data_IF_569569304425
#
_entry.id   IF_569569304425
#
_cell.length_a   1.000
_cell.length_b   1.000
_cell.length_c   1.000
_cell.angle_alpha   90.00
_cell.angle_beta   90.00
_cell.angle_gamma   90.00
#
_symmetry.space_group_name_H-M   'P 1'
#
loop_
_entity.id
_entity.type
_entity.pdbx_description
1 polymer ?
#
# COMPACT_ATOMS: atom_id res chain seq x y z
N UNK A 1 -11.78 -3.97 -16.03
CA UNK A 1 -10.39 -3.64 -16.03
C UNK A 1 -10.26 -3.61 -14.44
N UNK A 2 -9.34 -4.73 -13.54
CA UNK A 2 -9.65 -5.05 -12.14
C UNK A 2 -9.21 -4.03 -11.57
N UNK A 3 -8.46 -3.32 -11.60
CA UNK A 3 -8.01 -1.94 -10.78
C UNK A 3 -9.23 -1.16 -10.87
N UNK A 4 -9.93 -0.60 -11.35
CA UNK A 4 -11.05 0.18 -11.46
C UNK A 4 -12.45 0.11 -11.17
N UNK A 5 -12.18 -1.58 -10.64
CA UNK A 5 -14.22 -1.81 -9.96
C UNK A 5 -14.25 -1.53 -8.35
N UNK A 6 -13.13 -1.54 -8.04
CA UNK A 6 -13.24 -1.22 -6.11
C UNK A 6 -12.22 0.34 -6.33
N UNK A 7 -12.48 0.87 -4.64
CA UNK A 7 -11.73 1.69 -4.50
C UNK A 7 -10.00 1.61 -4.05
N UNK A 8 -9.62 0.04 -4.98
CA UNK A 8 -7.96 0.12 -5.18
C UNK A 8 -7.23 1.15 -5.66
N UNK A 9 -7.70 1.77 -6.88
CA UNK A 9 -6.69 3.05 -6.63
C UNK A 9 -6.50 3.97 -5.65
N UNK A 10 -7.57 4.10 -4.86
CA UNK A 10 -7.33 5.06 -3.82
C UNK A 10 -6.38 3.68 -2.60
N UNK A 11 -6.31 2.33 -2.43
CA UNK A 11 -5.67 1.72 -1.46
C UNK A 11 -4.25 1.85 -1.95
N UNK A 12 -3.94 1.74 -3.27
CA UNK A 12 -2.75 1.74 -4.07
C UNK A 12 -2.16 3.03 -3.65
N UNK A 13 -2.91 4.64 -4.10
CA UNK A 13 -2.24 5.59 -3.68
C UNK A 13 -1.78 5.63 -2.31
N UNK A 14 -2.70 5.67 -1.29
CA UNK A 14 -2.32 5.85 0.47
C UNK A 14 -1.07 5.01 0.76
N UNK A 15 -0.74 3.39 -0.16
CA UNK A 15 0.30 2.89 0.61
C UNK A 15 1.36 3.43 -0.10
N UNK A 16 1.12 4.26 -1.00
CA UNK A 16 2.76 4.40 -1.83
C UNK A 16 3.57 5.73 -0.56
N UNK A 17 3.30 6.32 0.45
CA UNK A 17 3.58 7.20 1.41
C UNK A 17 4.09 6.64 2.44
N UNK A 18 2.78 5.97 2.78
CA UNK A 18 2.97 4.59 4.25
C UNK A 18 4.58 3.55 3.70
N UNK A 19 4.62 3.23 2.22
CA UNK A 19 5.59 2.13 2.08
C UNK A 19 7.59 3.43 2.04
N UNK A 20 7.17 4.44 1.62
CA UNK A 20 8.32 5.34 1.25
C UNK A 20 8.62 5.84 3.33
N UNK A 21 7.92 6.06 4.02
CA UNK A 21 8.02 6.46 5.13
C UNK A 21 8.29 5.24 6.03
N UNK A 22 7.52 4.05 5.96
CA UNK A 22 8.04 3.11 6.67
C UNK A 22 8.58 2.17 6.15
N UNK A 23 8.18 0.98 6.03
CA UNK A 23 8.72 -0.36 5.36
C UNK A 23 7.21 -1.13 4.21
N UNK A 24 7.97 -2.28 3.95
CA UNK A 24 6.79 -3.31 3.21
C UNK A 24 6.02 -3.94 4.45
N UNK A 25 6.40 -4.35 5.52
CA UNK A 25 5.81 -5.06 6.72
C UNK A 25 4.32 -3.77 7.47
N UNK A 26 4.74 -2.69 7.11
CA UNK A 26 4.35 -1.18 7.57
C UNK A 26 2.97 -1.83 6.94
N UNK A 27 3.44 -1.63 5.44
CA UNK A 27 2.22 -1.46 4.48
C UNK A 27 1.49 -2.63 4.67
N UNK A 28 1.67 -4.27 4.84
CA UNK A 28 1.32 -5.06 4.55
C UNK A 28 0.05 -5.40 6.23
N UNK A 29 0.44 -4.46 7.78
CA UNK A 29 -0.27 -4.37 8.50
C UNK A 29 -1.44 -3.26 8.31
N UNK A 30 -1.37 -2.31 7.65
CA UNK A 30 -2.31 -1.57 7.26
C UNK A 30 -3.38 -1.81 6.15
N UNK A 31 -2.58 -2.21 5.19
CA UNK A 31 -3.16 -3.30 4.20
C UNK A 31 -4.26 -4.53 5.17
N UNK A 32 -3.91 -5.26 5.87
CA UNK A 32 -4.66 -6.46 6.80
C UNK A 32 -5.91 -4.85 7.50
N UNK A 33 -5.02 -3.63 8.18
CA UNK A 33 -5.78 -3.28 9.01
C UNK A 33 -7.48 -2.59 8.81
N UNK A 34 -7.16 -2.47 7.01
CA UNK A 34 -8.18 -1.59 6.55
C UNK A 34 -9.16 -2.46 5.92
N UNK A 35 -8.77 -3.38 5.57
CA UNK A 35 -9.84 -4.94 5.17
C UNK A 35 -10.79 -4.96 6.58
N UNK A 36 -9.76 -5.65 7.34
CA UNK A 36 -10.19 -5.77 8.96
C UNK A 36 -11.24 -4.73 9.79
N UNK A 37 -10.82 -3.56 9.20
CA UNK A 37 -12.16 -2.15 9.41
C UNK A 37 -13.76 -2.51 8.58
N UNK A 38 -12.94 -2.94 7.20
CA UNK A 38 -14.14 -3.19 5.94
C UNK A 38 -15.24 -4.59 6.49
N UNK A 39 -14.83 -4.96 6.38
CA UNK A 39 -15.16 -6.42 7.24
C UNK A 39 -16.26 -6.15 8.72
N UNK A 40 -15.89 -5.37 9.26
CA UNK A 40 -16.51 -4.64 10.53
C UNK A 40 -17.83 -4.05 10.63
N UNK A 41 -17.43 -3.33 9.62
CA UNK A 41 -18.72 -2.34 9.08
C UNK A 41 -19.58 -2.89 7.65
N UNK A 42 -19.59 -4.39 7.65
CA UNK A 42 -20.16 -5.27 7.06
C UNK A 42 -19.73 -5.41 5.72
N UNK A 43 -18.65 -5.02 4.94
CA UNK A 43 -17.99 -5.33 3.88
C UNK A 43 -17.23 -6.73 3.61
N UNK A 44 -17.04 -6.87 2.92
CA UNK A 44 -16.46 -8.28 2.13
C UNK A 44 -14.43 -7.93 2.67
N UNK A 45 -14.15 -9.20 3.07
CA UNK A 45 -12.78 -9.22 2.75
C UNK A 45 -11.97 -9.24 1.33
N UNK A 46 -11.55 -7.90 0.83
CA UNK A 46 -11.11 -7.93 -0.24
C UNK A 46 -9.29 -8.10 -0.49
N UNK A 47 -8.96 -9.80 -1.09
CA UNK A 47 -7.53 -10.28 -1.50
C UNK A 47 -7.16 -8.99 -2.23
N UNK A 48 -7.93 -8.61 -3.09
CA UNK A 48 -7.55 -8.26 -4.27
C UNK A 48 -7.19 -6.43 -3.62
N UNK A 49 -7.96 -5.65 -2.85
CA UNK A 49 -7.53 -4.30 -2.01
C UNK A 49 -6.03 -4.51 -1.37
N UNK A 50 -5.68 -6.10 -0.67
CA UNK A 50 -5.02 -6.01 0.03
C UNK A 50 -3.53 -5.87 -0.82
N UNK A 51 -3.60 -6.75 -2.26
CA UNK A 51 -2.34 -6.82 -3.11
C UNK A 51 -2.32 -5.37 -4.03
N UNK A 52 -3.23 -4.73 -3.97
CA UNK A 52 -3.36 -3.40 -4.33
C UNK A 52 -2.14 -2.28 -3.38
N UNK A 53 -2.90 -2.49 -2.16
CA UNK A 53 -2.01 -1.96 -0.80
C UNK A 53 -0.73 -1.95 -1.18
N UNK A 54 -0.46 -3.50 -1.19
CA UNK A 54 1.09 -4.16 -1.00
C UNK A 54 2.09 -3.71 -2.33
N UNK A 55 1.42 -3.50 -3.69
CA UNK A 55 1.30 -3.10 -4.90
C UNK A 55 2.13 -1.71 -4.77
N UNK A 56 1.19 -0.24 -3.95
CA UNK A 56 1.56 0.90 -3.58
C UNK A 56 2.36 0.82 -2.51
N UNK A 57 2.74 -0.09 -1.59
CA UNK A 57 4.15 -0.11 -0.80
C UNK A 57 5.70 -0.36 -1.40
N UNK A 58 4.96 -1.45 -2.44
CA UNK A 58 6.35 -1.92 -2.76
C UNK A 58 6.92 -0.86 -3.65
N UNK A 59 6.09 0.46 -4.65
CA UNK A 59 6.36 1.48 -5.04
C UNK A 59 7.12 2.74 -4.45
N UNK A 60 6.18 2.78 -3.02
CA UNK A 60 6.82 3.62 -1.83
C UNK A 60 8.28 3.03 -1.69
N UNK A 61 8.58 1.89 -1.28
CA UNK A 61 9.39 1.67 -0.78
C UNK A 61 11.16 1.73 -2.00
N UNK A 62 10.80 1.36 -3.33
CA UNK A 62 11.53 1.36 -4.44
C UNK A 62 12.14 3.57 -4.25
N UNK A 63 10.88 4.01 -3.96
CA UNK A 63 11.26 5.74 -4.17
C UNK A 63 12.53 5.52 -2.91
N UNK A 64 11.65 4.95 -1.90
CA UNK A 64 12.42 5.37 -0.71
C UNK A 64 14.35 5.18 -0.76
N UNK A 65 13.83 3.67 -1.15
CA UNK A 65 15.67 3.21 -1.65
C UNK A 65 16.29 4.03 -2.37
N UNK A 66 15.62 4.59 -3.81
CA UNK A 66 15.93 5.84 -4.31
C UNK A 66 16.58 6.79 -3.91
N UNK A 67 15.65 7.56 -3.27
CA UNK A 67 16.23 8.49 -2.57
C UNK A 67 17.52 8.48 -1.60
N UNK A 68 17.81 7.46 -1.10
CA UNK A 68 18.66 7.11 -0.27
C UNK A 68 19.98 6.59 -1.04
N UNK A 69 19.90 5.63 -1.90
CA UNK A 69 20.92 6.33 -2.96
C UNK A 69 21.59 7.42 -3.90
N UNK A 70 20.39 8.34 -3.59
CA UNK A 70 20.59 9.42 -4.22
C UNK A 70 20.96 10.12 -3.42
N UNK A 71 20.84 10.30 -2.09
CA UNK A 71 21.55 10.71 -0.50
C UNK A 71 23.05 10.62 -0.53
N UNK A 72 23.33 9.19 -0.97
CA UNK A 72 24.68 8.55 -0.52
C UNK A 72 25.67 8.97 -1.92
N UNK A 73 24.91 9.68 -3.16
CA UNK A 73 26.02 9.84 -4.02
C UNK A 73 26.57 11.02 -3.87
N UNK A 74 25.88 11.82 -3.04
CA UNK A 74 26.04 13.43 -2.99
C UNK A 74 27.22 13.43 -1.92
#
# INVERSE_FOLDING_TARGET
>A
MWLNESNRMKHFAYAIPCGFVGTELFVLGLAVGMEFKDRMYGGRFDWLDIAATVLGGIVGQLLQVALIILLYNI
#
